data_IF_182587584326
#
_entry.id   IF_182587584326
#
_cell.length_a   1.000
_cell.length_b   1.000
_cell.length_c   1.000
_cell.angle_alpha   90.00
_cell.angle_beta   90.00
_cell.angle_gamma   90.00
#
_symmetry.space_group_name_H-M   'P 1'
#
loop_
_entity.id
_entity.type
_entity.pdbx_description
1 polymer ?
#
# COMPACT_ATOMS: atom_id res chain seq x y z
N UNK A 1 33.65 8.80 26.18
CA UNK A 1 32.45 9.12 25.72
C UNK A 1 32.39 8.94 24.48
N UNK A 2 30.94 8.27 23.75
CA UNK A 2 31.14 8.13 22.41
C UNK A 2 30.14 9.31 21.90
N UNK A 3 31.36 10.56 20.76
CA UNK A 3 30.76 11.50 20.56
C UNK A 3 29.28 11.10 19.34
N UNK A 4 28.54 11.25 19.85
CA UNK A 4 27.33 11.35 19.05
C UNK A 4 26.82 12.20 17.96
N UNK A 5 27.45 11.93 16.44
CA UNK A 5 27.60 13.17 15.41
C UNK A 5 26.21 12.61 14.39
N UNK A 6 25.39 13.97 15.09
CA UNK A 6 24.07 14.00 14.17
C UNK A 6 24.39 14.32 12.78
N UNK A 7 23.73 13.27 12.14
CA UNK A 7 23.95 14.25 10.28
C UNK A 7 22.74 14.16 9.72
N UNK A 8 22.54 14.99 9.28
CA UNK A 8 21.27 15.23 8.13
C UNK A 8 21.73 13.82 7.77
N UNK A 9 20.21 13.08 7.28
CA UNK A 9 19.94 12.49 6.15
C UNK A 9 20.45 12.76 4.31
N UNK A 10 20.18 14.15 4.49
CA UNK A 10 20.65 14.42 2.98
C UNK A 10 22.41 14.55 3.13
N UNK A 11 22.91 15.01 3.82
CA UNK A 11 24.43 15.08 3.60
C UNK A 11 24.90 13.46 3.50
N UNK A 12 24.36 12.41 4.24
CA UNK A 12 24.66 11.62 3.79
C UNK A 12 24.30 10.56 2.16
N UNK A 13 23.09 11.22 1.52
CA UNK A 13 22.88 11.17 0.25
C UNK A 13 24.17 11.96 -0.75
N UNK A 14 24.46 13.11 -0.36
CA UNK A 14 25.64 14.13 -0.71
C UNK A 14 26.69 13.14 -0.90
N UNK A 15 26.91 12.46 0.49
CA UNK A 15 28.32 12.04 0.43
C UNK A 15 28.34 10.73 -0.50
N UNK A 16 27.24 10.02 -0.92
CA UNK A 16 27.08 8.97 -1.82
C UNK A 16 27.38 9.63 -2.91
N UNK A 17 26.87 10.48 -3.33
CA UNK A 17 26.78 11.10 -5.08
C UNK A 17 28.03 11.74 -5.33
N UNK A 18 28.86 11.59 -4.26
CA UNK A 18 30.21 12.47 -4.10
C UNK A 18 31.23 11.27 -4.05
N UNK A 19 30.88 10.45 -3.90
CA UNK A 19 31.75 9.19 -3.39
C UNK A 19 32.81 9.09 -2.51
N UNK A 20 32.04 9.81 -1.54
CA UNK A 20 33.14 9.56 -0.21
C UNK A 20 32.35 8.46 1.22
N UNK A 21 31.91 7.74 0.57
CA UNK A 21 31.37 6.66 0.77
C UNK A 21 31.41 5.39 -0.11
N UNK A 22 32.04 4.07 0.51
CA UNK A 22 32.09 2.90 -0.05
C UNK A 22 30.96 2.57 -0.75
N UNK A 23 29.70 3.31 -0.77
CA UNK A 23 28.53 2.98 -0.92
C UNK A 23 28.09 3.75 -2.63
N UNK A 24 27.39 3.52 -3.86
CA UNK A 24 26.87 4.01 -4.75
C UNK A 24 25.83 4.55 -4.63
N UNK A 25 25.37 5.31 -5.67
CA UNK A 25 23.55 5.44 -6.18
C UNK A 25 23.03 4.37 -6.77
N UNK A 26 23.90 3.53 -7.20
CA UNK A 26 23.41 2.22 -7.80
C UNK A 26 23.24 1.12 -6.45
N UNK A 27 23.72 1.09 -5.15
CA UNK A 27 23.12 0.45 -4.05
C UNK A 27 21.73 0.89 -3.30
N UNK A 28 21.72 2.02 -3.72
CA UNK A 28 20.62 2.63 -2.50
C UNK A 28 18.99 1.88 -3.27
N UNK A 29 18.56 1.27 -2.55
CA UNK A 29 17.12 0.73 -2.47
C UNK A 29 15.76 1.57 -3.80
N UNK A 30 16.58 2.61 -4.64
CA UNK A 30 15.48 3.42 -5.99
C UNK A 30 16.57 3.32 -6.88
N UNK A 31 17.72 2.65 -6.23
CA UNK A 31 19.05 3.03 -7.94
C UNK A 31 19.16 4.12 -8.60
N UNK A 32 18.95 5.38 -7.54
CA UNK A 32 18.97 6.36 -8.82
C UNK A 32 17.48 6.73 -9.30
N UNK A 33 16.96 6.10 -10.05
CA UNK A 33 16.07 5.71 -11.18
C UNK A 33 14.89 7.02 -10.69
N UNK A 34 14.75 8.23 -10.81
CA UNK A 34 13.93 8.83 -10.99
C UNK A 34 12.67 8.75 -12.35
N UNK A 35 11.63 7.77 -11.85
CA UNK A 35 10.79 7.56 -12.64
C UNK A 35 9.43 8.38 -13.10
N UNK A 36 9.86 8.86 -14.55
CA UNK A 36 8.63 10.14 -15.00
C UNK A 36 7.39 9.19 -15.06
N UNK A 37 5.91 9.92 -14.27
CA UNK A 37 4.59 9.47 -14.25
C UNK A 37 4.25 9.23 -16.00
N UNK A 38 4.24 7.49 -15.93
CA UNK A 38 3.25 7.74 -16.81
C UNK A 38 1.63 8.29 -17.35
N UNK A 39 1.46 8.75 -18.25
CA UNK A 39 -0.17 9.14 -18.41
C UNK A 39 -1.08 7.72 -18.24
N UNK A 40 -1.53 8.47 -17.21
CA UNK A 40 -2.69 7.09 -17.17
C UNK A 40 -4.17 6.35 -18.52
N UNK A 41 -4.06 5.70 -18.92
CA UNK A 41 -4.98 5.37 -19.98
C UNK A 41 -6.48 4.73 -19.87
N UNK A 42 -6.73 4.43 -18.58
CA UNK A 42 -7.60 3.28 -18.04
C UNK A 42 -8.99 4.17 -18.54
N UNK A 43 -9.80 3.18 -18.80
CA UNK A 43 -10.97 3.69 -18.61
C UNK A 43 -11.58 3.87 -17.15
N UNK A 44 -12.23 4.62 -16.89
CA UNK A 44 -13.26 5.08 -15.30
C UNK A 44 -14.65 4.59 -15.46
N UNK A 45 -15.13 3.73 -14.34
CA UNK A 45 -16.06 3.62 -14.02
C UNK A 45 -16.60 4.39 -13.47
N UNK A 46 -17.61 4.85 -13.15
CA UNK A 46 -18.21 5.70 -12.36
C UNK A 46 -18.96 5.97 -11.63
N UNK A 47 -19.38 4.74 -11.04
CA UNK A 47 -20.03 4.52 -9.96
C UNK A 47 -19.68 4.48 -8.47
N UNK A 48 -20.43 4.44 -7.29
CA UNK A 48 -19.63 4.30 -5.88
C UNK A 48 -19.90 5.72 -5.13
N UNK A 49 -19.76 5.71 -4.44
CA UNK A 49 -19.32 6.97 -3.30
C UNK A 49 -18.38 7.81 -3.77
N UNK A 50 -18.23 8.61 -3.71
CA UNK A 50 -17.00 9.84 -3.76
C UNK A 50 -15.99 9.98 -2.61
N UNK A 51 -15.03 10.08 -3.04
CA UNK A 51 -14.20 10.34 -2.11
C UNK A 51 -14.29 11.30 -0.77
N UNK A 52 -14.79 12.11 -1.66
CA UNK A 52 -15.88 13.68 -0.95
C UNK A 52 -16.44 13.23 0.41
N UNK A 53 -17.15 12.45 0.08
CA UNK A 53 -18.52 11.77 1.07
C UNK A 53 -18.06 11.31 2.17
N UNK A 54 -16.48 10.94 2.13
CA UNK A 54 -16.09 10.01 3.00
C UNK A 54 -15.70 11.23 4.71
N UNK A 55 -15.96 10.31 5.88
CA UNK A 55 -15.78 10.94 6.82
C UNK A 55 -13.97 11.74 6.97
N UNK A 56 -14.61 13.21 7.54
CA UNK A 56 -13.60 14.09 7.89
C UNK A 56 -12.30 12.98 8.52
N UNK A 57 -12.70 12.16 9.47
CA UNK A 57 -11.70 11.84 10.32
C UNK A 57 -10.67 10.75 9.70
N UNK A 58 -11.20 10.12 8.40
CA UNK A 58 -10.30 9.19 7.32
C UNK A 58 -9.35 10.70 7.13
N UNK A 59 -9.69 11.82 6.82
CA UNK A 59 -8.23 12.68 6.74
C UNK A 59 -7.37 12.97 7.59
N UNK A 60 -7.69 12.87 8.49
CA UNK A 60 -6.38 13.75 9.85
C UNK A 60 -6.06 12.08 10.19
N UNK A 61 -5.97 11.00 10.04
CA UNK A 61 -5.51 10.01 10.45
C UNK A 61 -5.83 9.44 11.57
N UNK A 62 -6.58 10.20 12.16
CA UNK A 62 -6.68 10.19 14.13
C UNK A 62 -7.12 8.87 14.36
N UNK A 63 -7.91 8.09 13.47
CA UNK A 63 -8.90 7.07 13.26
C UNK A 63 -8.28 5.94 12.89
N UNK A 64 -7.93 4.79 13.61
CA UNK A 64 -7.55 3.59 12.83
C UNK A 64 -8.53 2.32 12.11
N UNK A 65 -8.46 1.90 11.43
CA UNK A 65 -9.36 0.94 10.87
C UNK A 65 -9.63 0.92 9.22
N UNK A 66 -9.28 2.56 8.64
CA UNK A 66 -9.14 3.14 7.57
C UNK A 66 -8.51 2.76 6.74
N UNK A 67 -8.70 1.72 5.51
CA UNK A 67 -7.33 1.19 4.66
C UNK A 67 -7.90 1.79 2.72
N UNK A 68 -7.12 1.67 2.48
CA UNK A 68 -6.50 2.29 1.21
C UNK A 68 -6.17 0.74 0.23
N UNK A 69 -6.89 0.29 -0.40
CA UNK A 69 -7.11 -0.88 -1.35
C UNK A 69 -6.01 -0.52 -2.71
N UNK A 70 -5.48 -1.75 -3.20
CA UNK A 70 -5.15 -0.93 -4.86
C UNK A 70 -4.58 -2.70 -5.58
N UNK A 71 -4.50 -2.92 -6.60
CA UNK A 71 -3.91 -4.02 -7.11
C UNK A 71 -2.54 -3.78 -7.32
N UNK A 72 -1.74 -4.67 -7.10
CA UNK A 72 0.10 -4.55 -8.11
C UNK A 72 -0.02 -5.98 -8.93
N UNK A 73 0.28 -5.18 -9.81
CA UNK A 73 0.07 -6.32 -11.04
C UNK A 73 1.33 -6.91 -12.05
N UNK A 74 2.18 -8.15 -12.13
CA UNK A 74 3.31 -8.18 -12.86
C UNK A 74 3.81 -8.16 -13.90
N UNK A 75 2.84 -7.05 -14.72
CA UNK A 75 3.24 -6.44 -15.87
C UNK A 75 2.23 -6.97 -17.21
N UNK A 76 2.31 -6.74 -18.53
CA UNK A 76 1.69 -7.71 -19.40
C UNK A 76 1.18 -9.24 -19.16
N UNK A 77 1.81 -10.01 -18.79
CA UNK A 77 0.80 -11.16 -18.70
C UNK A 77 -0.43 -10.88 -17.98
N UNK A 78 -1.17 -12.25 -18.26
CA UNK A 78 -2.35 -11.95 -17.90
C UNK A 78 -1.95 -13.45 -16.77
N UNK A 79 -2.04 -13.43 -15.54
CA UNK A 79 -1.80 -14.50 -14.86
C UNK A 79 -2.51 -13.53 -12.99
N UNK A 80 -1.93 -13.79 -12.20
CA UNK A 80 -1.99 -13.54 -10.97
C UNK A 80 -1.43 -12.25 -10.37
N UNK A 81 -2.54 -11.73 -9.56
CA UNK A 81 -2.20 -10.50 -8.81
C UNK A 81 -2.20 -10.21 -7.34
N UNK A 82 -1.47 -9.02 -6.92
CA UNK A 82 -1.30 -8.86 -5.24
C UNK A 82 -2.13 -7.96 -4.80
N UNK A 83 -3.44 -7.84 -3.91
CA UNK A 83 -4.06 -6.94 -3.41
C UNK A 83 -3.46 -6.45 -2.16
N UNK A 84 -3.39 -5.33 -2.30
CA UNK A 84 -2.43 -4.08 -0.70
C UNK A 84 -3.68 -3.49 -0.57
N UNK A 85 -3.39 -3.74 1.09
CA UNK A 85 -4.57 -2.97 1.96
C UNK A 85 -3.17 -2.16 2.74
N UNK A 86 -3.52 -1.00 2.76
CA UNK A 86 -2.89 -0.08 3.83
C UNK A 86 -3.87 0.72 4.66
N UNK A 87 -3.65 0.13 5.68
CA UNK A 87 -3.83 0.85 7.03
C UNK A 87 -3.27 2.44 7.08
N UNK A 88 -4.33 3.95 6.98
CA UNK A 88 -4.15 5.03 7.09
C UNK A 88 -3.31 5.54 7.80
N UNK A 89 -3.17 5.31 9.29
CA UNK A 89 -2.90 5.61 10.30
C UNK A 89 -1.90 5.17 11.03
N UNK A 90 -1.60 3.56 10.66
CA UNK A 90 -0.40 3.03 11.44
C UNK A 90 0.55 2.81 9.99
N UNK A 91 -0.14 3.04 8.85
CA UNK A 91 0.82 2.14 7.66
C UNK A 91 1.10 1.24 7.34
N UNK A 92 0.60 0.23 8.07
CA UNK A 92 0.34 -1.14 7.76
C UNK A 92 -0.22 -1.99 6.48
N UNK A 93 0.95 -2.46 6.17
CA UNK A 93 0.26 -2.91 4.71
C UNK A 93 0.13 -4.03 4.57
N UNK A 94 -1.12 -4.77 3.99
CA UNK A 94 -1.33 -5.94 4.13
C UNK A 94 -1.38 -6.73 2.91
N UNK A 95 -0.61 -7.82 2.39
CA UNK A 95 -0.36 -8.46 0.65
C UNK A 95 -0.90 -9.35 0.75
N UNK A 96 -1.86 -9.82 0.17
CA UNK A 96 -2.82 -11.13 -0.56
C UNK A 96 -2.67 -11.23 -1.75
N UNK A 97 -2.03 -12.66 -2.25
CA UNK A 97 -2.01 -13.39 -3.36
C UNK A 97 -3.50 -13.09 -3.63
N UNK A 98 -3.86 -12.60 -5.04
CA UNK A 98 -4.69 -12.48 -5.66
C UNK A 98 -4.98 -13.96 -6.79
N UNK A 99 -6.21 -15.04 -7.27
CA UNK A 99 -5.63 -15.87 -8.05
C UNK A 99 -6.38 -15.45 -9.61
N UNK A 100 -6.78 -14.09 -9.70
CA UNK A 100 -7.19 -13.15 -11.12
C UNK A 100 -6.90 -11.70 -10.64
N UNK A 101 -7.08 -11.43 -12.11
CA UNK A 101 -7.29 -9.94 -11.98
C UNK A 101 -8.74 -9.48 -12.34
N UNK A 102 -9.36 -10.56 -11.80
CA UNK A 102 -10.77 -10.28 -11.74
C UNK A 102 -11.42 -9.46 -10.67
N UNK A 103 -12.88 -8.46 -10.22
CA UNK A 103 -13.35 -8.45 -9.58
C UNK A 103 -13.69 -9.36 -8.45
N UNK A 104 -13.89 -10.64 -9.12
CA UNK A 104 -14.57 -11.89 -7.79
C UNK A 104 -13.18 -11.82 -7.00
N UNK A 105 -11.79 -12.11 -7.54
CA UNK A 105 -10.73 -12.36 -6.49
C UNK A 105 -10.71 -11.06 -5.64
N UNK A 106 -10.57 -9.81 -5.88
CA UNK A 106 -10.85 -9.27 -5.63
C UNK A 106 -11.67 -9.09 -3.98
N UNK A 107 -13.01 -9.03 -4.63
CA UNK A 107 -13.93 -8.96 -3.72
C UNK A 107 -13.84 -10.18 -2.62
N UNK A 108 -12.99 -11.42 -3.12
CA UNK A 108 -13.09 -12.12 -2.07
C UNK A 108 -11.88 -11.85 -1.03
N UNK A 109 -10.88 -11.38 -1.44
CA UNK A 109 -9.95 -10.47 -0.31
C UNK A 109 -10.24 -10.05 0.36
N UNK A 110 -11.22 -8.99 -0.10
CA UNK A 110 -11.97 -7.72 0.82
C UNK A 110 -12.18 -8.79 1.88
N UNK A 111 -13.06 -9.54 1.62
CA UNK A 111 -13.94 -9.82 2.76
C UNK A 111 -13.32 -10.92 3.41
N UNK A 112 -12.54 -11.50 2.75
CA UNK A 112 -11.66 -12.35 3.64
C UNK A 112 -10.57 -11.45 4.99
N UNK A 113 -10.12 -10.45 4.49
CA UNK A 113 -9.66 -9.04 5.37
C UNK A 113 -10.71 -8.48 6.35
N UNK A 114 -12.07 -8.09 6.23
CA UNK A 114 -13.05 -7.79 6.67
C UNK A 114 -13.50 -9.03 8.00
N UNK A 115 -13.50 -10.24 7.68
CA UNK A 115 -13.71 -11.29 8.63
C UNK A 115 -12.04 -11.41 9.61
N UNK A 116 -11.05 -11.11 8.61
CA UNK A 116 -10.17 -10.93 10.00
C UNK A 116 -10.05 -10.03 11.08
N UNK A 117 -10.51 -9.05 10.46
CA UNK A 117 -10.65 -7.87 10.69
C UNK A 117 -11.63 -7.69 12.05
N UNK A 118 -12.40 -7.95 11.53
CA UNK A 118 -13.94 -7.67 12.00
C UNK A 118 -14.05 -6.34 12.38
N UNK A 119 -14.25 -5.69 14.10
CA UNK A 119 -14.83 -4.06 13.87
C UNK A 119 -13.28 -3.23 14.15
N UNK A 120 -12.52 -3.65 13.23
CA UNK A 120 -11.45 -3.03 13.21
C UNK A 120 -10.78 -2.42 11.60
N UNK A 121 -11.91 -3.25 10.83
CA UNK A 121 -12.36 -2.76 9.39
C UNK A 121 -12.90 -1.73 9.78
N UNK A 122 -12.93 -0.37 8.79
CA UNK A 122 -13.70 0.51 8.74
C UNK A 122 -13.51 0.52 7.47
N UNK A 123 -14.28 1.73 6.56
CA UNK A 123 -14.10 2.45 5.21
C UNK A 123 -13.00 1.74 4.56
N UNK A 124 -13.18 1.43 2.88
CA UNK A 124 -12.18 1.08 2.24
C UNK A 124 -12.04 2.51 1.39
N UNK A 125 -10.66 3.05 1.01
CA UNK A 125 -10.75 3.54 -0.12
C UNK A 125 -10.05 3.31 -1.17
N UNK A 126 -10.71 3.17 -2.67
CA UNK A 126 -10.09 2.42 -3.44
C UNK A 126 -10.00 3.26 -4.99
N UNK A 127 -9.39 2.86 -6.27
CA UNK A 127 -9.78 3.93 -7.08
C UNK A 127 -10.61 3.03 -8.04
N UNK A 128 -11.39 3.64 -9.79
CA UNK A 128 -11.83 3.26 -10.19
C UNK A 128 -11.40 2.16 -11.21
N UNK A 129 -10.96 1.34 -10.56
CA UNK A 129 -9.98 -0.20 -11.40
C UNK A 129 -11.17 -1.07 -11.43
N UNK A 130 -11.39 -1.74 -12.49
CA UNK A 130 -12.24 -2.88 -12.49
C UNK A 130 -12.52 -4.10 -11.48
N UNK A 131 -11.41 -4.04 -11.29
CA UNK A 131 -11.47 -5.18 -10.09
C UNK A 131 -12.47 -4.81 -8.71
N UNK A 132 -12.73 -3.42 -9.31
CA UNK A 132 -13.72 -3.32 -7.73
C UNK A 132 -14.91 -2.76 -8.44
N UNK A 133 -15.26 -3.71 -9.20
CA UNK A 133 -16.64 -3.18 -10.39
C UNK A 133 -17.84 -4.19 -9.12
N UNK A 134 -17.37 -4.84 -8.45
CA UNK A 134 -18.87 -5.75 -7.68
C UNK A 134 -18.75 -4.96 -6.16
N UNK A 135 -18.41 -3.76 -5.94
CA UNK A 135 -18.23 -2.76 -4.79
C UNK A 135 -19.86 -2.68 -3.82
N UNK A 136 -20.50 -3.09 -4.70
CA UNK A 136 -21.87 -3.24 -4.10
C UNK A 136 -22.32 -4.41 -3.32
N UNK A 137 -21.47 -5.37 -3.79
CA UNK A 137 -21.81 -7.02 -3.10
C UNK A 137 -20.91 -6.84 -1.97
N UNK A 138 -19.45 -6.10 -2.11
CA UNK A 138 -18.90 -5.96 -1.05
C UNK A 138 -19.13 -4.98 0.22
N UNK A 139 -20.09 -3.53 -0.08
CA UNK A 139 -20.79 -3.41 0.32
C UNK A 139 -21.78 -3.85 1.75
N UNK A 140 -22.77 -4.94 1.15
CA UNK A 140 -23.11 -5.70 1.25
C UNK A 140 -22.56 -7.01 2.62
N UNK A 141 -22.22 -7.59 2.15
CA UNK A 141 -21.70 -8.44 2.81
C UNK A 141 -20.38 -8.30 4.04
N UNK A 142 -19.71 -7.30 4.06
CA UNK A 142 -18.33 -6.85 4.38
C UNK A 142 -19.20 -5.30 5.58
N UNK A 143 -20.13 -5.40 4.89
CA UNK A 143 -20.79 -3.85 5.72
C UNK A 143 -19.97 -2.44 6.11
N UNK A 144 -19.19 -2.57 5.17
CA UNK A 144 -18.26 -0.91 5.05
C UNK A 144 -18.24 -0.73 3.59
N UNK A 145 -18.48 0.65 4.13
CA UNK A 145 -18.59 1.56 2.71
C UNK A 145 -17.13 1.97 1.89
N UNK A 146 -17.33 1.68 0.84
CA UNK A 146 -16.46 2.12 -0.65
C UNK A 146 -16.08 3.66 -0.70
N UNK A 147 -15.21 4.04 -0.67
CA UNK A 147 -14.76 5.45 -1.13
C UNK A 147 -14.09 5.51 -2.44
N UNK A 148 -14.39 5.98 -3.88
CA UNK A 148 -13.70 6.10 -5.16
C UNK A 148 -12.51 7.05 -4.43
N UNK A 149 -11.81 7.37 -5.04
CA UNK A 149 -10.97 8.29 -5.35
C UNK A 149 -10.68 9.02 -7.04
N UNK A 150 -11.41 10.18 -7.09
CA UNK A 150 -10.84 10.92 -7.98
C UNK A 150 -10.49 10.53 -9.23
N UNK A 151 -10.57 10.04 -10.31
CA UNK A 151 -9.43 9.98 -11.36
C UNK A 151 -8.37 10.58 -11.71
N UNK A 152 -7.01 10.20 -11.41
CA UNK A 152 -5.93 11.13 -11.94
C UNK A 152 -5.25 11.80 -10.83
N UNK A 153 -6.48 11.48 -9.20
CA UNK A 153 -5.73 12.21 -7.97
C UNK A 153 -4.81 11.20 -7.02
N UNK A 154 -3.73 11.24 -7.82
CA UNK A 154 -3.00 9.95 -7.00
C UNK A 154 -2.45 10.41 -5.23
N UNK A 155 -2.88 11.46 -4.79
CA UNK A 155 -2.60 11.83 -3.98
C UNK A 155 -3.48 12.10 -2.84
N UNK A 156 -4.82 11.19 -3.41
CA UNK A 156 -5.32 10.85 -2.19
C UNK A 156 -5.52 9.77 -2.00
N UNK A 157 -4.23 8.56 -2.81
CA UNK A 157 -4.18 7.75 -1.91
C UNK A 157 -2.98 7.06 -1.78
N UNK A 158 -2.11 8.07 -1.20
CA UNK A 158 -0.76 8.85 -1.23
C UNK A 158 0.00 7.36 0.03
N UNK A 159 -0.97 6.82 0.62
CA UNK A 159 -0.49 5.94 1.69
C UNK A 159 0.08 4.25 0.35
N UNK A 160 -1.10 4.31 0.32
CA UNK A 160 -1.01 2.84 -0.64
C UNK A 160 -0.02 3.28 -2.04
N UNK A 161 0.36 4.16 -2.41
CA UNK A 161 1.47 4.44 -3.03
C UNK A 161 2.36 4.48 -3.01
N UNK A 162 2.23 5.13 -1.85
CA UNK A 162 4.25 5.31 -1.28
C UNK A 162 4.82 3.16 -0.50
N UNK A 163 3.45 3.13 -0.18
CA UNK A 163 3.81 1.52 0.46
C UNK A 163 3.82 0.29 -1.22
N UNK A 164 3.01 0.71 -2.01
CA UNK A 164 3.45 -0.03 -3.40
C UNK A 164 4.97 0.42 -3.83
N UNK A 165 5.05 1.40 -3.93
CA UNK A 165 6.52 1.65 -4.11
C UNK A 165 7.43 0.73 -3.37
N UNK A 166 7.49 0.60 -1.86
CA UNK A 166 8.91 0.19 -1.26
C UNK A 166 8.38 -1.91 -1.77
N UNK A 167 6.96 -1.78 -1.62
CA UNK A 167 6.74 -3.68 -2.41
C UNK A 167 7.34 -3.86 -3.59
N UNK A 168 7.44 -3.02 -4.66
CA UNK A 168 7.93 -2.77 -5.96
C UNK A 168 9.86 -3.60 -5.56
N UNK A 169 10.07 -3.23 -4.76
CA UNK A 169 11.54 -3.36 -4.90
C UNK A 169 11.84 -5.21 -4.54
N UNK A 170 10.92 -5.57 -3.63
CA UNK A 170 10.70 -7.26 -3.41
C UNK A 170 10.34 -7.93 -5.04
N UNK A 171 9.00 -7.15 -5.16
CA UNK A 171 8.25 -7.66 -6.71
C UNK A 171 8.60 -6.70 -7.52
N UNK A 172 9.73 -7.17 -8.32
CA UNK A 172 9.95 -5.79 -9.36
C UNK A 172 8.62 -5.82 -10.59
N UNK A 173 8.80 -4.92 -11.58
CA UNK A 173 7.68 -4.64 -12.78
C UNK A 173 8.15 -6.06 -13.34
N UNK A 174 7.45 -6.64 -14.34
CA UNK A 174 7.87 -7.69 -14.75
C UNK A 174 8.07 -9.42 -14.32
N UNK A 175 8.37 -9.22 -12.84
CA UNK A 175 8.52 -10.47 -12.33
C UNK A 175 7.01 -11.13 -12.00
N UNK A 176 6.68 -12.35 -12.68
CA UNK A 176 5.47 -13.47 -12.57
C UNK A 176 5.01 -13.38 -10.78
N UNK A 177 3.90 -13.44 -10.28
CA UNK A 177 3.79 -13.29 -9.02
C UNK A 177 3.31 -14.61 -8.90
N UNK A 178 3.21 -15.41 -9.73
CA UNK A 178 2.97 -17.13 -9.51
C UNK A 178 4.76 -17.71 -8.93
N UNK A 179 5.51 -17.46 -9.11
CA UNK A 179 6.98 -17.18 -8.92
C UNK A 179 7.03 -17.09 -7.70
N UNK A 180 6.37 -16.10 -6.99
CA UNK A 180 6.66 -15.92 -5.41
C UNK A 180 6.11 -16.88 -4.57
N UNK A 181 6.93 -17.53 -3.91
CA UNK A 181 5.93 -18.31 -2.77
C UNK A 181 5.69 -17.56 -1.74
N UNK A 182 4.57 -18.47 -1.05
CA UNK A 182 3.77 -17.52 0.16
C UNK A 182 4.64 -17.63 1.58
N UNK A 183 5.67 -18.42 1.28
CA UNK A 183 6.31 -18.13 2.34
C UNK A 183 7.12 -16.38 2.34
N UNK A 184 7.81 -16.34 1.20
CA UNK A 184 8.47 -15.18 0.26
C UNK A 184 7.15 -13.77 0.26
N UNK A 185 5.71 -14.47 0.53
CA UNK A 185 5.11 -13.10 0.65
C UNK A 185 4.92 -12.86 2.20
N UNK A 186 4.75 -14.00 3.00
CA UNK A 186 5.05 -13.92 4.31
C UNK A 186 6.06 -12.79 4.76
N UNK A 187 7.19 -13.47 4.43
CA UNK A 187 8.42 -12.59 4.53
C UNK A 187 8.23 -10.94 4.46
N UNK A 188 7.86 -10.49 3.02
CA UNK A 188 7.59 -9.14 2.62
C UNK A 188 6.84 -8.61 3.08
N UNK A 189 5.62 -9.49 3.76
CA UNK A 189 4.82 -8.36 4.86
C UNK A 189 5.19 -8.13 5.86
N UNK A 190 5.97 -8.89 6.34
CA UNK A 190 6.96 -8.72 7.75
C UNK A 190 7.76 -8.18 7.74
N UNK A 191 8.77 -7.32 6.63
CA UNK A 191 9.76 -6.46 6.95
C UNK A 191 9.08 -5.26 6.69
N UNK A 192 8.34 -5.27 5.69
CA UNK A 192 7.16 -3.71 5.25
C UNK A 192 6.51 -3.19 6.50
N UNK A 193 6.40 -4.25 7.92
CA UNK A 193 5.67 -3.73 8.75
C UNK A 193 6.56 -4.01 10.16
N UNK A 194 7.62 -4.34 10.00
CA UNK A 194 8.27 -4.19 11.33
C UNK A 194 9.35 -3.17 11.16
N UNK A 195 9.65 -2.42 9.78
CA UNK A 195 10.36 -1.35 9.66
C UNK A 195 10.14 -0.30 10.63
N UNK A 196 10.96 0.51 11.00
CA UNK A 196 10.63 2.08 11.63
C UNK A 196 10.27 2.97 10.59
N UNK A 197 9.28 4.19 10.59
CA UNK A 197 9.12 4.74 9.87
C UNK A 197 9.29 6.31 10.53
N UNK A 198 9.70 6.94 9.87
CA UNK A 198 9.96 8.28 10.30
C UNK A 198 8.76 9.16 10.51
N UNK A 199 7.38 9.03 9.50
CA UNK A 199 6.25 9.21 9.73
C UNK A 199 5.59 8.70 11.06
N UNK A 200 5.43 7.56 11.54
CA UNK A 200 5.46 7.21 13.19
C UNK A 200 6.28 7.31 14.19
N UNK A 201 7.29 8.53 14.21
CA UNK A 201 8.14 8.78 14.86
C UNK A 201 8.92 7.67 15.52
N UNK A 202 9.59 7.14 14.33
CA UNK A 202 10.63 5.83 14.44
C UNK A 202 9.72 4.43 14.70
N UNK A 203 8.26 4.52 14.94
CA UNK A 203 7.57 3.51 15.73
C UNK A 203 7.08 2.60 14.06
N UNK A 204 7.24 1.08 14.44
CA UNK A 204 6.96 0.20 13.29
C UNK A 204 5.30 0.27 13.14
N UNK A 205 5.17 -0.05 11.91
CA UNK A 205 3.89 0.12 11.16
C UNK A 205 2.86 -0.87 12.49
N UNK A 206 3.32 -2.43 12.36
CA UNK A 206 3.04 -3.12 13.06
C UNK A 206 2.46 -2.80 14.70
N UNK A 207 3.45 -2.23 15.17
CA UNK A 207 3.03 -1.56 16.50
C UNK A 207 2.22 -0.90 17.12
N UNK A 208 2.12 0.27 15.70
CA UNK A 208 1.27 1.19 16.06
C UNK A 208 -0.52 0.50 16.07
N UNK A 209 -0.23 -0.44 14.69
CA UNK A 209 -1.77 -1.37 14.28
C UNK A 209 -1.96 -1.80 15.66
N UNK A 210 -1.30 -2.89 16.21
CA UNK A 210 -2.03 -3.54 17.19
C UNK A 210 -2.10 -2.91 18.72
N UNK A 211 -1.50 -1.39 18.86
CA UNK A 211 -2.16 -0.19 19.57
C UNK A 211 -3.85 -0.10 19.40
N UNK A 212 -3.57 -0.40 18.31
CA UNK A 212 -5.27 0.40 18.44
C UNK A 212 -6.06 -0.17 18.09
N UNK A 213 -5.96 -2.08 18.01
CA UNK A 213 -6.97 -2.64 17.83
C UNK A 213 -8.34 -2.68 19.16
N UNK A 214 -9.06 -2.85 18.72
CA UNK A 214 -10.64 -2.90 19.59
C UNK A 214 -10.12 -4.49 19.93
N UNK A 215 -10.75 -4.55 21.22
CA UNK A 215 -10.57 -5.96 21.58
C UNK A 215 -12.18 -6.25 22.17
#
# INVERSE_FOLDING_TARGET
>A
MAHVVRIAYKTIYNCIEQGVLDIGVADLPDHGIRRRRAKETRGTFSHGRSIEDRPAEVIDRHTSGHFEADTVLSGKRKGQAIATFVERKSRLIIVKRLQGRDSTSMTKAILELANQLEDNLKPLTVDHGKEFANYKLIEEQARIPLYFAHAYSPHERGSNENRNRVLRRFIPKGQPIEEITDDELIQINWYLNSRPLKCLNWRTPIEIFLRNLRH
#
